data_IF_402402181994
#
_entry.id   IF_402402181994
#
_cell.length_a   1.000
_cell.length_b   1.000
_cell.length_c   1.000
_cell.angle_alpha   90.00
_cell.angle_beta   90.00
_cell.angle_gamma   90.00
#
_symmetry.space_group_name_H-M   'P 1'
#
loop_
_entity.id
_entity.type
_entity.pdbx_description
1 polymer ?
#
# COMPACT_ATOMS: atom_id res chain seq x y z
N UNK A 1 -21.23 -24.28 23.07
CA UNK A 1 -22.25 -23.72 23.10
C UNK A 1 -21.51 -21.80 22.28
N UNK A 2 -22.48 -21.87 21.94
CA UNK A 2 -22.25 -20.43 20.81
C UNK A 2 -22.03 -19.22 22.12
N UNK A 3 -21.44 -18.16 22.15
CA UNK A 3 -21.24 -17.29 22.51
C UNK A 3 -22.36 -16.30 21.65
N UNK A 4 -23.55 -15.99 22.95
CA UNK A 4 -24.70 -15.02 22.06
C UNK A 4 -24.26 -13.84 22.02
N UNK A 5 -22.99 -12.97 22.92
CA UNK A 5 -22.99 -11.90 23.22
C UNK A 5 -22.98 -10.64 21.69
N UNK A 6 -23.60 -10.02 21.36
CA UNK A 6 -23.34 -9.06 20.34
C UNK A 6 -22.35 -8.85 19.77
N UNK A 7 -21.77 -8.54 18.63
CA UNK A 7 -20.87 -8.11 18.22
C UNK A 7 -20.98 -6.91 16.85
N UNK A 8 -20.33 -6.01 17.82
CA UNK A 8 -20.36 -4.89 16.92
C UNK A 8 -19.25 -4.44 15.70
N UNK A 9 -19.57 -3.95 15.21
CA UNK A 9 -18.74 -3.58 13.65
C UNK A 9 -18.51 -2.50 13.28
N UNK A 10 -17.32 -1.63 13.44
CA UNK A 10 -16.96 -0.75 13.16
C UNK A 10 -16.34 -0.41 12.15
N UNK A 11 -16.70 0.38 11.20
CA UNK A 11 -16.03 0.36 9.76
C UNK A 11 -14.68 1.77 9.93
N UNK A 12 -14.02 1.53 8.87
CA UNK A 12 -12.49 2.58 8.71
C UNK A 12 -12.81 3.83 8.22
N UNK A 13 -13.52 4.16 7.06
CA UNK A 13 -13.71 5.08 6.44
C UNK A 13 -14.96 5.39 6.70
N UNK A 14 -15.61 6.97 7.06
CA UNK A 14 -16.89 7.66 7.39
C UNK A 14 -17.23 7.44 5.76
N UNK A 15 -18.25 6.34 5.87
CA UNK A 15 -19.19 5.91 4.58
C UNK A 15 -20.21 6.58 4.98
N UNK A 16 -20.66 7.63 3.72
CA UNK A 16 -21.43 8.01 4.28
C UNK A 16 -23.09 7.48 3.96
N UNK A 17 -22.73 6.44 3.05
CA UNK A 17 -23.74 5.45 2.77
C UNK A 17 -23.66 4.43 4.19
N UNK A 18 -25.12 4.48 5.03
CA UNK A 18 -25.58 3.56 6.20
C UNK A 18 -25.55 1.94 5.54
N UNK A 19 -26.41 2.13 4.28
CA UNK A 19 -26.86 1.40 4.23
C UNK A 19 -25.24 -0.18 2.80
N UNK A 20 -24.63 0.81 2.64
CA UNK A 20 -23.47 -0.19 1.93
C UNK A 20 -22.79 -0.81 3.31
N UNK A 21 -22.46 0.46 4.41
CA UNK A 21 -21.51 -0.22 5.34
C UNK A 21 -22.53 -1.70 6.57
N UNK A 22 -24.11 -1.30 6.44
CA UNK A 22 -25.22 -2.44 7.02
C UNK A 22 -25.00 -3.77 5.90
N UNK A 23 -24.83 -3.75 4.59
CA UNK A 23 -24.71 -4.45 3.43
C UNK A 23 -23.50 -5.22 3.74
N UNK A 24 -21.92 -4.78 3.93
CA UNK A 24 -20.62 -5.51 4.46
C UNK A 24 -20.68 -6.18 5.60
N UNK A 25 -21.74 -5.58 6.77
CA UNK A 25 -21.81 -6.33 7.78
C UNK A 25 -22.75 -7.74 7.34
N UNK A 26 -23.46 -7.88 6.70
CA UNK A 26 -24.75 -8.65 6.58
C UNK A 26 -23.91 -9.39 5.90
N UNK A 27 -22.69 -9.59 4.58
CA UNK A 27 -22.03 -10.50 3.79
C UNK A 27 -21.21 -11.39 4.63
N UNK A 28 -20.52 -10.53 5.78
CA UNK A 28 -19.45 -11.06 7.40
C UNK A 28 -20.33 -12.11 7.84
N UNK A 29 -21.77 -11.91 7.88
CA UNK A 29 -22.63 -12.40 8.78
C UNK A 29 -22.91 -13.76 8.22
N UNK A 30 -22.99 -13.87 6.87
CA UNK A 30 -23.77 -14.71 6.04
C UNK A 30 -22.45 -15.76 6.13
N UNK A 31 -21.14 -15.08 5.96
CA UNK A 31 -20.11 -15.65 5.91
C UNK A 31 -19.33 -16.39 6.70
N UNK A 32 -19.90 -16.30 8.01
CA UNK A 32 -19.54 -16.84 8.94
C UNK A 32 -21.20 -17.32 9.63
N UNK A 33 -22.33 -18.12 8.66
CA UNK A 33 -23.10 -18.91 8.95
C UNK A 33 -24.09 -18.01 9.99
N UNK A 34 -24.07 -16.71 10.17
CA UNK A 34 -25.10 -16.39 10.89
C UNK A 34 -24.85 -16.74 12.36
N UNK A 35 -23.54 -17.06 12.96
CA UNK A 35 -22.80 -17.62 14.43
C UNK A 35 -23.55 -16.51 15.20
N UNK A 36 -23.12 -15.27 15.17
CA UNK A 36 -23.23 -14.01 15.84
C UNK A 36 -24.19 -12.87 15.77
N UNK A 37 -24.56 -12.53 16.23
CA UNK A 37 -25.95 -11.06 15.92
C UNK A 37 -24.74 -10.07 15.85
N UNK A 38 -24.27 -10.05 14.22
CA UNK A 38 -23.56 -8.69 14.06
C UNK A 38 -24.15 -7.55 13.49
N UNK A 39 -24.09 -6.42 14.28
CA UNK A 39 -24.45 -5.30 14.44
C UNK A 39 -23.80 -4.19 13.54
N UNK A 40 -23.75 -3.28 12.88
CA UNK A 40 -23.22 -2.10 12.22
C UNK A 40 -23.35 -1.21 12.70
N UNK A 41 -22.09 -0.57 13.43
CA UNK A 41 -22.34 0.58 14.45
C UNK A 41 -21.94 1.90 13.34
N UNK A 42 -22.77 2.90 13.10
CA UNK A 42 -22.90 3.86 11.78
C UNK A 42 -22.43 4.96 12.72
N UNK A 43 -21.17 5.60 12.09
CA UNK A 43 -20.50 6.78 12.64
C UNK A 43 -19.89 7.89 11.37
N UNK A 44 -20.26 7.42 9.89
CA UNK A 44 -20.11 8.00 8.49
C UNK A 44 -21.21 9.17 9.27
N UNK A 45 -21.41 10.60 8.44
CA UNK A 45 -22.35 11.41 9.20
C UNK A 45 -21.29 12.77 9.89
N UNK A 46 -20.43 11.88 10.92
CA UNK A 46 -19.65 12.59 11.63
C UNK A 46 -18.40 12.79 11.28
N UNK A 47 -17.57 12.14 10.23
CA UNK A 47 -16.38 12.27 9.35
C UNK A 47 -16.29 13.77 8.59
N UNK A 48 -14.84 13.48 7.98
CA UNK A 48 -14.61 14.48 7.52
C UNK A 48 -15.60 14.95 6.28
N UNK A 49 -15.71 16.29 5.67
CA UNK A 49 -16.47 16.66 4.91
C UNK A 49 -15.72 16.83 3.54
N UNK A 50 -16.45 16.18 2.29
CA UNK A 50 -15.59 16.33 0.92
C UNK A 50 -16.26 17.66 0.30
N UNK A 51 -16.87 18.12 0.25
CA UNK A 51 -17.19 19.68 0.35
C UNK A 51 -15.83 20.62 -0.43
N UNK A 52 -15.57 20.87 -1.83
CA UNK A 52 -14.51 21.36 -2.06
C UNK A 52 -13.24 21.22 -2.08
N UNK A 53 -13.06 19.25 -2.09
CA UNK A 53 -12.23 18.47 -1.90
C UNK A 53 -10.96 19.09 -3.49
N UNK A 54 -12.44 19.25 -4.55
CA UNK A 54 -11.69 19.36 -5.98
C UNK A 54 -10.60 21.04 -5.48
N UNK A 55 -11.59 22.01 -4.63
CA UNK A 55 -11.09 23.11 -5.27
C UNK A 55 -9.60 23.08 -4.21
N UNK A 56 -9.26 22.10 -3.63
CA UNK A 56 -7.89 22.13 -3.41
C UNK A 56 -6.71 21.20 -3.94
N UNK A 57 -7.64 20.64 -4.89
CA UNK A 57 -6.65 19.61 -6.17
C UNK A 57 -6.43 20.51 -7.05
N UNK A 58 -5.01 20.97 -7.64
CA UNK A 58 -4.26 21.29 -8.51
C UNK A 58 -5.02 20.78 -9.80
N UNK A 59 -5.62 21.76 -11.10
CA UNK A 59 -5.87 21.32 -12.28
C UNK A 59 -5.78 20.23 -13.03
N UNK A 60 -6.52 19.59 -13.53
CA UNK A 60 -5.73 18.50 -14.37
C UNK A 60 -5.35 19.14 -15.82
N UNK A 61 -5.30 18.04 -15.98
CA UNK A 61 -4.40 17.93 -17.24
C UNK A 61 -5.40 18.84 -18.47
N UNK A 62 -4.94 19.93 -19.10
CA UNK A 62 -6.04 20.75 -20.16
C UNK A 62 -6.94 21.67 -19.17
N UNK A 63 -7.14 22.09 -18.08
CA UNK A 63 -7.37 23.21 -17.31
C UNK A 63 -6.45 24.38 -17.28
N UNK A 64 -7.21 25.85 -17.95
CA UNK A 64 -6.28 26.78 -17.95
C UNK A 64 -6.00 27.14 -16.58
N UNK A 65 -5.01 26.98 -15.91
CA UNK A 65 -4.21 27.53 -15.03
C UNK A 65 -3.09 28.90 -15.22
N UNK A 66 -3.56 29.66 -14.42
CA UNK A 66 -2.38 31.39 -14.73
C UNK A 66 -1.06 31.01 -14.00
N UNK A 67 -0.73 29.76 -14.65
CA UNK A 67 1.22 29.87 -14.31
C UNK A 67 1.83 29.70 -15.23
N UNK A 68 2.29 30.43 -15.80
CA UNK A 68 3.03 30.98 -16.91
C UNK A 68 3.57 29.55 -17.92
N UNK A 69 3.37 29.66 -18.83
CA UNK A 69 3.66 28.49 -19.70
C UNK A 69 3.56 27.18 -19.45
N UNK A 70 1.95 26.49 -20.58
CA UNK A 70 2.11 24.95 -20.34
C UNK A 70 1.00 24.74 -21.74
N UNK A 71 1.20 24.18 -22.87
CA UNK A 71 0.05 23.60 -24.10
C UNK A 71 -1.01 22.87 -23.61
N UNK A 72 -1.94 22.80 -24.02
CA UNK A 72 -2.69 22.00 -23.61
C UNK A 72 -2.82 20.04 -24.68
N UNK A 73 -3.23 19.33 -23.43
CA UNK A 73 -2.70 17.72 -24.30
C UNK A 73 -4.20 17.37 -24.31
N UNK A 74 -3.73 15.60 -24.95
CA UNK A 74 -4.70 15.34 -25.65
C UNK A 74 -5.26 14.56 -24.55
N UNK A 75 -6.47 13.57 -24.67
CA UNK A 75 -7.74 12.79 -23.82
C UNK A 75 -7.26 11.34 -23.77
N UNK A 76 -7.13 10.61 -22.81
CA UNK A 76 -6.43 9.36 -22.63
C UNK A 76 -7.65 8.43 -21.71
N UNK A 77 -8.11 7.27 -22.22
CA UNK A 77 -9.05 6.79 -20.74
C UNK A 77 -8.23 6.06 -20.04
N UNK A 78 -9.23 5.82 -18.90
CA UNK A 78 -8.83 4.78 -17.55
C UNK A 78 -8.20 3.76 -17.77
N UNK A 79 -7.28 3.83 -16.30
CA UNK A 79 -6.04 3.16 -15.83
C UNK A 79 -5.88 3.12 -14.63
N UNK A 80 -6.65 2.73 -13.43
CA UNK A 80 -6.57 2.18 -12.38
C UNK A 80 -5.77 1.83 -11.85
N UNK A 81 -5.20 2.36 -10.96
CA UNK A 81 -3.89 1.41 -10.57
C UNK A 81 -3.71 1.86 -8.61
N UNK A 82 -2.90 0.62 -7.89
CA UNK A 82 -2.75 0.83 -6.83
C UNK A 82 -1.44 1.39 -6.43
N UNK A 83 -1.67 1.26 -4.59
CA UNK A 83 -0.68 2.09 -3.86
C UNK A 83 1.22 1.29 -3.88
N UNK A 84 1.17 0.30 -4.33
CA UNK A 84 2.47 -0.61 -4.40
C UNK A 84 3.60 -0.61 -6.23
N UNK A 85 4.47 0.67 -5.90
CA UNK A 85 5.21 0.63 -7.38
C UNK A 85 5.66 -0.73 -7.18
N UNK A 86 5.81 -1.28 -8.63
CA UNK A 86 7.36 -1.89 -9.22
C UNK A 86 8.29 -2.14 -7.85
N UNK A 87 8.64 -3.29 -7.56
CA UNK A 87 10.34 -3.33 -6.77
C UNK A 87 11.16 -2.89 -7.93
N UNK A 88 12.19 -1.44 -7.79
CA UNK A 88 13.09 -1.38 -8.56
C UNK A 88 13.91 -2.35 -8.92
N UNK A 89 14.67 -2.36 -9.69
CA UNK A 89 15.71 -2.96 -10.52
C UNK A 89 16.96 -2.76 -9.08
N UNK A 90 17.93 -3.15 -8.47
CA UNK A 90 19.31 -2.89 -8.59
C UNK A 90 20.43 -2.59 -9.91
N UNK A 91 21.21 -1.18 -10.02
CA UNK A 91 22.04 -1.07 -10.54
C UNK A 91 22.73 -2.25 -11.38
N UNK A 92 23.24 -3.20 -10.96
CA UNK A 92 23.84 -4.08 -11.44
C UNK A 92 22.75 -4.85 -12.05
N UNK A 93 21.30 -4.98 -12.14
CA UNK A 93 20.49 -5.77 -12.61
C UNK A 93 20.22 -5.13 -13.99
N UNK A 94 19.57 -3.43 -13.73
CA UNK A 94 19.55 -2.87 -14.98
C UNK A 94 20.46 -2.80 -16.00
N UNK A 95 22.03 -2.76 -15.66
CA UNK A 95 22.90 -3.18 -16.83
C UNK A 95 23.12 -4.06 -17.26
N UNK A 96 23.28 -5.84 -16.39
CA UNK A 96 22.77 -7.03 -17.12
C UNK A 96 21.94 -7.02 -17.81
N UNK A 97 20.74 -6.17 -17.64
CA UNK A 97 19.81 -6.57 -18.69
C UNK A 97 19.96 -5.23 -20.24
N UNK A 98 20.74 -4.42 -20.34
CA UNK A 98 21.42 -3.94 -21.40
C UNK A 98 22.10 -5.12 -21.54
N UNK A 99 23.36 -5.27 -21.28
CA UNK A 99 24.56 -5.91 -22.05
C UNK A 99 24.03 -7.39 -22.38
N UNK A 100 22.85 -8.05 -21.74
CA UNK A 100 22.63 -9.45 -22.10
C UNK A 100 21.62 -9.10 -23.66
N UNK A 101 21.14 -7.56 -23.90
CA UNK A 101 20.66 -7.41 -25.06
C UNK A 101 21.34 -7.28 -26.26
N UNK A 102 22.57 -6.35 -25.51
CA UNK A 102 23.73 -6.10 -26.72
C UNK A 102 24.41 -6.94 -27.02
N UNK A 103 24.72 -8.32 -25.99
CA UNK A 103 25.65 -9.39 -26.48
C UNK A 103 24.31 -10.34 -27.23
N UNK A 104 23.47 -10.34 -27.48
CA UNK A 104 22.25 -11.30 -28.02
C UNK A 104 22.25 -10.45 -29.23
N UNK A 105 22.53 -8.86 -29.80
CA UNK A 105 22.19 -8.36 -31.16
C UNK A 105 23.50 -8.62 -31.51
N UNK A 106 24.83 -8.64 -30.95
CA UNK A 106 26.17 -8.65 -31.41
C UNK A 106 26.33 -10.31 -31.96
N UNK A 107 26.05 -11.28 -31.32
CA UNK A 107 25.90 -12.35 -31.32
C UNK A 107 24.72 -13.23 -31.45
N UNK A 108 24.08 -12.81 -32.74
CA UNK A 108 22.66 -13.27 -32.91
C UNK A 108 23.07 -15.29 -33.17
N UNK A 109 21.83 -15.89 -32.96
CA UNK A 109 21.79 -16.99 -32.58
C UNK A 109 22.72 -18.06 -34.37
N UNK A 110 23.11 -19.01 -34.73
CA UNK A 110 23.79 -19.43 -35.95
C UNK A 110 22.55 -19.58 -36.96
N UNK A 111 21.09 -19.17 -36.46
CA UNK A 111 20.44 -19.91 -37.81
C UNK A 111 20.37 -18.24 -38.09
N UNK A 112 20.81 -17.48 -37.92
CA UNK A 112 20.20 -15.89 -38.22
C UNK A 112 20.59 -14.65 -39.15
N UNK A 113 22.64 -15.29 -38.50
CA UNK A 113 23.20 -14.25 -39.70
C UNK A 113 25.10 -14.77 -39.07
N UNK A 114 25.74 -14.73 -39.70
CA UNK A 114 27.33 -14.43 -39.14
C UNK A 114 27.15 -13.37 -38.41
N UNK A 115 27.29 -13.72 -36.75
CA UNK A 115 27.55 -12.52 -35.41
C UNK A 115 28.73 -11.48 -35.88
N UNK A 116 28.93 -10.83 -34.95
CA UNK A 116 30.35 -9.40 -34.58
C UNK A 116 31.57 -10.84 -34.72
N UNK A 117 32.77 -10.32 -34.27
CA UNK A 117 33.91 -10.66 -34.03
C UNK A 117 33.96 -10.95 -32.67
N UNK A 118 34.49 -11.59 -31.77
CA UNK A 118 34.48 -11.74 -30.36
C UNK A 118 34.97 -10.62 -29.52
N UNK A 119 36.41 -10.08 -30.56
CA UNK A 119 36.98 -8.74 -30.14
C UNK A 119 36.07 -7.42 -30.08
N UNK A 120 34.88 -7.20 -31.08
CA UNK A 120 33.89 -6.05 -31.27
C UNK A 120 33.01 -6.57 -30.18
N UNK A 121 32.55 -7.38 -29.71
CA UNK A 121 31.73 -7.47 -29.02
C UNK A 121 32.11 -7.56 -27.39
N UNK A 122 33.15 -7.98 -26.93
CA UNK A 122 34.04 -7.61 -25.71
C UNK A 122 34.52 -5.85 -25.62
N UNK A 123 34.81 -5.38 -26.71
CA UNK A 123 34.72 -4.13 -26.92
C UNK A 123 33.29 -3.20 -26.41
N UNK A 124 32.48 -3.82 -26.74
CA UNK A 124 31.30 -3.09 -26.76
C UNK A 124 30.84 -3.48 -25.43
N UNK A 125 30.99 -4.26 -24.71
CA UNK A 125 30.18 -4.46 -23.77
C UNK A 125 31.08 -3.92 -23.00
N UNK A 126 32.60 -3.62 -22.77
CA UNK A 126 33.13 -2.94 -21.80
C UNK A 126 33.04 -1.81 -21.95
N UNK A 127 32.63 -1.37 -23.15
CA UNK A 127 32.23 0.33 -23.54
C UNK A 127 30.94 0.68 -22.97
N UNK A 128 30.33 -0.04 -22.93
CA UNK A 128 29.05 -0.37 -22.27
C UNK A 128 28.70 0.24 -20.52
N UNK A 129 29.79 -1.30 -20.16
CA UNK A 129 29.74 -1.04 -18.67
C UNK A 129 30.28 0.43 -18.03
N UNK A 130 31.44 0.86 -18.91
CA UNK A 130 32.42 1.71 -18.13
C UNK A 130 31.50 3.51 -18.63
N UNK A 131 30.41 3.50 -19.93
CA UNK A 131 29.82 4.71 -19.91
C UNK A 131 28.33 4.62 -19.06
N UNK A 132 28.00 3.86 -18.52
CA UNK A 132 26.63 3.68 -17.69
C UNK A 132 26.69 4.34 -16.88
N UNK A 133 27.59 4.71 -15.97
CA UNK A 133 27.27 5.40 -14.55
C UNK A 133 27.23 6.28 -14.82
N UNK A 134 27.31 7.03 -15.76
CA UNK A 134 27.45 8.69 -16.22
C UNK A 134 26.19 8.77 -16.74
N UNK A 135 25.23 8.10 -17.13
CA UNK A 135 23.86 8.23 -17.45
C UNK A 135 23.13 9.40 -16.33
N UNK A 136 22.14 9.79 -16.90
CA UNK A 136 21.16 10.63 -15.59
C UNK A 136 20.26 9.71 -15.44
N UNK A 137 19.45 9.57 -16.49
CA UNK A 137 18.34 8.78 -16.76
C UNK A 137 18.02 7.32 -16.76
N UNK A 138 19.03 6.88 -17.68
CA UNK A 138 18.57 5.79 -17.92
C UNK A 138 19.09 4.42 -16.52
N UNK A 139 20.19 5.32 -15.89
CA UNK A 139 20.58 4.23 -14.25
C UNK A 139 19.85 4.12 -13.52
N UNK A 140 18.26 5.03 -13.60
CA UNK A 140 17.61 4.68 -12.73
C UNK A 140 16.16 4.52 -13.52
N UNK A 141 16.22 3.98 -14.57
CA UNK A 141 15.43 3.04 -15.08
C UNK A 141 14.76 1.38 -14.87
N UNK A 142 13.67 1.05 -14.89
CA UNK A 142 13.24 -0.21 -14.15
C UNK A 142 12.59 -1.03 -15.24
N UNK A 143 12.31 -0.51 -16.24
CA UNK A 143 11.60 -1.04 -17.99
C UNK A 143 12.75 -1.88 -18.31
N UNK A 144 12.50 -3.08 -18.61
CA UNK A 144 13.28 -4.00 -18.72
C UNK A 144 13.35 -3.68 -20.15
N UNK A 145 12.05 -3.89 -21.21
CA UNK A 145 11.74 -3.85 -22.66
C UNK A 145 12.67 -2.29 -23.04
N UNK A 146 12.64 -1.16 -22.29
CA UNK A 146 13.66 -0.23 -22.74
C UNK A 146 15.17 0.06 -22.45
N UNK A 147 15.53 -0.98 -21.23
CA UNK A 147 16.81 -1.56 -21.14
C UNK A 147 17.22 -2.51 -22.53
N UNK A 148 16.83 -3.27 -22.60
CA UNK A 148 16.94 -4.02 -23.64
C UNK A 148 16.77 -3.41 -25.01
N UNK A 149 15.80 -2.49 -25.61
CA UNK A 149 16.03 -1.50 -26.50
C UNK A 149 17.37 -0.48 -26.45
N UNK A 150 17.55 0.09 -25.88
CA UNK A 150 19.00 0.47 -25.46
C UNK A 150 20.04 -0.45 -25.45
N UNK A 151 20.19 -1.51 -25.08
CA UNK A 151 20.95 -2.46 -25.63
C UNK A 151 21.50 -2.78 -26.98
N UNK A 152 20.31 -3.25 -27.46
CA UNK A 152 20.08 -3.30 -28.73
C UNK A 152 20.23 -2.39 -30.08
N UNK A 153 20.09 -0.87 -29.28
CA UNK A 153 20.68 0.59 -30.10
C UNK A 153 22.20 0.51 -30.08
N UNK A 154 22.88 0.46 -28.69
CA UNK A 154 24.07 0.26 -28.92
C UNK A 154 24.92 -0.76 -29.11
N UNK A 155 24.80 -2.24 -29.40
CA UNK A 155 24.91 -3.06 -30.21
C UNK A 155 24.81 -3.04 -32.01
N UNK A 156 23.85 -2.23 -32.80
CA UNK A 156 23.60 -1.76 -33.72
C UNK A 156 24.76 -1.01 -34.16
N UNK A 157 24.81 0.21 -33.40
CA UNK A 157 25.76 1.43 -33.40
C UNK A 157 27.26 0.71 -33.64
N UNK A 158 27.90 -0.27 -32.55
CA UNK A 158 29.11 -1.13 -32.80
C UNK A 158 29.33 -1.84 -33.79
N UNK A 159 27.69 -2.56 -34.34
CA UNK A 159 28.02 -3.32 -35.78
C UNK A 159 28.38 -2.38 -37.09
N UNK A 160 27.64 -1.21 -36.75
CA UNK A 160 27.69 -0.22 -37.60
C UNK A 160 28.95 0.41 -38.12
N UNK A 161 29.50 0.52 -37.00
CA UNK A 161 31.20 0.96 -36.90
C UNK A 161 32.37 -0.15 -37.40
N UNK A 162 31.61 -1.31 -37.05
CA UNK A 162 32.67 -2.33 -37.34
C UNK A 162 32.65 -3.10 -38.96
N UNK A 163 31.46 -2.42 -39.77
CA UNK A 163 31.36 -2.81 -40.98
C UNK A 163 32.14 -1.52 -41.78
N UNK A 164 31.95 -0.34 -40.89
CA UNK A 164 32.40 0.89 -42.04
C UNK A 164 33.93 0.75 -42.31
N UNK A 165 34.47 0.11 -40.78
CA UNK A 165 35.92 -0.20 -40.64
C UNK A 165 36.72 -1.29 -41.67
N UNK A 166 36.00 -1.61 -42.70
CA UNK A 166 36.34 -2.33 -43.31
C UNK A 166 37.50 -2.65 -44.12
N UNK A 167 38.33 -2.95 -43.83
CA UNK A 167 39.89 -3.73 -44.62
C UNK A 167 41.12 -2.52 -44.64
N UNK A 168 41.00 -1.61 -44.13
CA UNK A 168 41.91 -0.82 -43.60
C UNK A 168 42.11 -0.94 -42.10
N UNK A 169 43.20 -0.75 -41.65
CA UNK A 169 43.82 -0.25 -39.88
C UNK A 169 42.01 -0.19 -39.34
N UNK A 170 41.59 -1.12 -38.57
CA UNK A 170 40.90 -1.11 -37.25
C UNK A 170 41.02 -0.27 -35.97
N UNK A 171 40.74 1.66 -36.61
CA UNK A 171 40.90 2.06 -35.29
C UNK A 171 40.61 1.56 -33.98
N UNK A 172 41.90 1.84 -33.15
CA UNK A 172 42.07 0.95 -31.60
C UNK A 172 40.27 2.22 -30.92
N UNK A 173 39.36 1.73 -30.88
CA UNK A 173 38.81 2.23 -29.84
C UNK A 173 37.41 3.01 -30.90
N UNK A 174 37.23 3.30 -32.13
CA UNK A 174 36.15 3.31 -32.43
C UNK A 174 34.84 2.92 -32.37
N UNK A 175 34.42 1.66 -31.72
CA UNK A 175 33.39 1.27 -31.00
C UNK A 175 33.20 1.90 -29.66
N UNK A 176 34.04 2.19 -28.92
CA UNK A 176 34.46 2.59 -27.26
C UNK A 176 33.72 4.16 -28.00
N UNK A 177 34.14 4.87 -28.85
CA UNK A 177 33.92 6.33 -29.38
C UNK A 177 32.11 6.33 -29.63
N UNK A 178 31.76 4.93 -30.54
CA UNK A 178 30.82 5.14 -31.18
C UNK A 178 29.43 5.28 -30.12
N UNK A 179 30.03 4.44 -28.55
CA UNK A 179 28.97 3.76 -27.88
C UNK A 179 29.00 5.13 -26.89
N UNK A 180 30.38 6.02 -26.81
CA UNK A 180 30.04 7.32 -26.15
C UNK A 180 29.52 7.99 -26.39
N UNK A 181 29.16 8.03 -28.07
CA UNK A 181 28.35 9.77 -28.68
C UNK A 181 27.22 8.88 -28.22
N UNK A 182 26.83 7.76 -28.77
CA UNK A 182 25.25 7.53 -28.31
C UNK A 182 24.65 7.25 -27.43
N UNK A 183 25.39 6.72 -26.51
CA UNK A 183 24.36 6.41 -24.77
C UNK A 183 24.10 7.53 -24.61
N UNK A 184 24.69 9.01 -24.62
CA UNK A 184 24.28 10.32 -24.05
C UNK A 184 22.92 10.55 -24.67
N UNK A 185 22.97 10.25 -26.22
CA UNK A 185 21.79 10.46 -26.89
C UNK A 185 20.38 9.68 -26.86
N UNK A 186 20.48 8.64 -26.36
CA UNK A 186 20.08 7.00 -25.80
C UNK A 186 19.03 8.37 -24.48
N UNK A 187 19.90 8.65 -23.42
CA UNK A 187 20.12 9.14 -22.11
C UNK A 187 18.62 10.29 -21.75
N UNK A 188 19.03 11.55 -22.64
CA UNK A 188 18.14 12.40 -23.55
C UNK A 188 17.12 12.56 -23.84
N UNK A 189 17.29 11.37 -24.83
CA UNK A 189 15.46 10.82 -25.29
C UNK A 189 14.37 10.23 -23.99
N UNK A 190 15.24 9.25 -23.34
CA UNK A 190 14.69 8.37 -21.93
C UNK A 190 14.51 9.59 -20.96
N UNK A 191 15.17 10.92 -20.80
CA UNK A 191 14.69 11.71 -20.00
C UNK A 191 13.59 13.03 -20.09
N UNK A 192 14.34 12.79 -21.63
CA UNK A 192 12.40 13.56 -22.33
C UNK A 192 11.11 12.70 -21.80
N UNK A 193 11.33 11.63 -22.55
CA UNK A 193 10.07 10.28 -22.02
C UNK A 193 9.87 10.00 -20.52
N UNK A 194 10.50 10.71 -20.06
CA UNK A 194 10.62 10.20 -18.19
C UNK A 194 9.76 11.50 -17.65
N UNK A 195 10.26 13.03 -18.41
CA UNK A 195 9.83 13.81 -17.99
C UNK A 195 8.09 14.22 -18.50
N UNK A 196 8.36 13.77 -19.75
CA UNK A 196 6.66 14.11 -19.78
C UNK A 196 6.22 12.71 -19.35
N UNK A 197 6.10 11.34 -19.24
CA UNK A 197 5.63 10.21 -18.76
C UNK A 197 5.18 10.43 -17.28
N UNK A 198 5.94 10.47 -16.62
CA UNK A 198 6.37 10.89 -15.33
C UNK A 198 5.46 11.96 -14.94
N UNK A 199 5.48 13.26 -15.11
CA UNK A 199 4.80 14.34 -14.85
C UNK A 199 2.94 14.00 -15.39
N UNK A 200 2.39 13.30 -16.15
CA UNK A 200 1.45 12.55 -16.62
C UNK A 200 0.94 12.10 -15.77
N UNK A 201 1.62 10.77 -15.58
CA UNK A 201 1.64 9.47 -14.74
C UNK A 201 0.70 10.17 -13.06
N UNK A 202 2.01 11.20 -12.64
CA UNK A 202 1.97 11.78 -11.47
C UNK A 202 0.70 12.21 -10.99
N UNK A 203 0.23 13.00 -11.98
CA UNK A 203 -0.99 14.27 -12.25
C UNK A 203 -2.23 13.46 -11.99
N UNK A 204 -2.08 12.02 -13.11
CA UNK A 204 -3.31 11.29 -13.09
C UNK A 204 -3.36 10.42 -11.68
N UNK A 205 -2.43 9.63 -11.26
CA UNK A 205 -2.69 9.29 -10.44
C UNK A 205 -2.78 10.12 -8.56
N UNK A 206 -2.19 11.28 -8.94
CA UNK A 206 -2.79 12.17 -7.57
C UNK A 206 -4.22 12.84 -7.63
N UNK A 207 -4.94 12.57 -9.10
CA UNK A 207 -6.17 13.23 -9.31
C UNK A 207 -7.34 12.16 -9.03
N UNK A 208 -6.93 10.94 -9.45
CA UNK A 208 -7.80 9.43 -9.48
C UNK A 208 -7.70 8.96 -7.81
N UNK A 209 -6.98 9.71 -6.85
CA UNK A 209 -6.65 9.47 -5.52
C UNK A 209 -7.25 10.50 -4.62
N UNK A 210 -6.90 11.58 -5.01
CA UNK A 210 -6.82 12.72 -3.97
C UNK A 210 -8.91 12.78 -3.43
N UNK A 211 -9.40 12.28 -3.91
CA UNK A 211 -10.73 12.06 -3.24
C UNK A 211 -10.64 11.09 -2.11
N UNK A 212 -10.00 9.93 -2.57
CA UNK A 212 -9.34 8.65 -1.52
C UNK A 212 -8.96 8.81 0.08
N UNK A 213 -7.66 9.60 -0.87
CA UNK A 213 -6.99 10.63 0.56
C UNK A 213 -7.31 11.56 1.01
N UNK A 214 -8.45 12.63 0.71
CA UNK A 214 -8.84 13.06 1.35
C UNK A 214 -9.87 12.96 2.43
N UNK A 215 -10.42 11.82 1.80
CA UNK A 215 -11.74 10.77 2.74
C UNK A 215 -10.84 10.52 3.86
N UNK A 216 -9.64 9.97 3.77
CA UNK A 216 -9.09 8.80 4.40
C UNK A 216 -8.35 9.93 5.50
N UNK A 217 -7.77 10.73 5.10
CA UNK A 217 -6.76 11.67 6.01
C UNK A 217 -7.84 12.38 6.97
N UNK A 218 -8.76 13.16 6.18
CA UNK A 218 -9.44 14.01 6.94
C UNK A 218 -10.31 13.27 7.89
N UNK A 219 -11.26 12.15 7.54
CA UNK A 219 -11.54 11.13 8.81
C UNK A 219 -10.36 10.88 10.11
N UNK A 220 -9.43 10.61 9.75
CA UNK A 220 -8.35 10.97 10.53
C UNK A 220 -8.03 11.73 11.36
N UNK A 221 -7.78 12.91 11.01
CA UNK A 221 -7.94 14.31 11.56
C UNK A 221 -9.48 14.79 12.48
N UNK A 222 -10.89 14.57 11.84
CA UNK A 222 -11.80 14.60 12.29
C UNK A 222 -11.35 13.65 13.06
N UNK A 223 -11.27 12.50 13.82
CA UNK A 223 -11.13 11.64 14.53
C UNK A 223 -10.29 12.22 15.62
N UNK A 224 -8.90 12.52 15.33
CA UNK A 224 -8.19 13.32 16.22
C UNK A 224 -8.85 14.78 16.98
N UNK A 225 -9.66 15.08 16.33
CA UNK A 225 -10.16 16.83 17.06
C UNK A 225 -11.57 16.12 17.50
N UNK A 226 -12.14 15.20 16.96
CA UNK A 226 -14.08 14.90 17.64
C UNK A 226 -14.06 13.60 17.97
N UNK A 227 -13.09 12.47 18.40
CA UNK A 227 -12.95 11.63 18.47
C UNK A 227 -13.98 11.20 19.62
N UNK A 228 -14.05 12.19 20.84
CA UNK A 228 -15.13 11.53 21.82
C UNK A 228 -16.61 11.69 21.55
N UNK A 229 -16.82 12.72 20.08
CA UNK A 229 -18.41 12.63 20.16
C UNK A 229 -18.51 11.50 18.98
N UNK A 230 -17.66 10.39 18.31
CA UNK A 230 -17.65 9.28 17.73
C UNK A 230 -18.12 8.65 18.58
N UNK A 231 -17.02 8.44 19.19
CA UNK A 231 -17.07 7.30 20.69
C UNK A 231 -18.40 6.98 21.32
N UNK A 232 -19.10 8.25 21.65
CA UNK A 232 -20.46 8.34 22.48
C UNK A 232 -21.36 8.00 21.59
N UNK A 233 -21.42 8.51 20.20
CA UNK A 233 -22.42 7.79 19.36
C UNK A 233 -22.42 6.45 19.01
N UNK A 234 -20.66 5.56 19.37
CA UNK A 234 -20.76 4.74 18.82
C UNK A 234 -21.31 3.27 20.18
N UNK A 235 -21.39 5.02 21.49
CA UNK A 235 -21.91 3.64 23.26
C UNK A 235 -23.37 3.86 23.08
N UNK A 236 -23.91 5.42 22.83
CA UNK A 236 -25.33 5.50 22.65
C UNK A 236 -25.92 3.85 21.29
N UNK A 237 -25.22 3.94 20.50
CA UNK A 237 -25.80 2.44 19.40
C UNK A 237 -25.55 0.98 19.97
N UNK A 238 -24.58 1.10 20.83
CA UNK A 238 -24.18 -0.40 21.47
C UNK A 238 -25.44 -0.55 22.23
N UNK A 239 -25.86 0.49 23.35
CA UNK A 239 -26.65 0.77 24.12
C UNK A 239 -27.95 0.47 23.73
N UNK A 240 -28.39 1.46 22.64
CA UNK A 240 -29.88 0.99 21.60
C UNK A 240 -30.19 -0.47 21.46
N UNK A 241 -28.78 -1.14 21.05
CA UNK A 241 -29.05 -2.64 20.46
C UNK A 241 -29.54 -3.51 21.43
N UNK A 242 -28.20 -3.32 22.52
CA UNK A 242 -28.00 -4.43 23.79
C UNK A 242 -28.34 -4.44 24.96
N UNK A 243 -28.73 -2.77 25.24
CA UNK A 243 -28.98 -2.11 26.19
C UNK A 243 -28.07 -1.52 27.39
N UNK A 244 -28.42 -1.03 27.80
CA UNK A 244 -27.26 0.20 28.94
C UNK A 244 -26.64 -0.17 29.44
N UNK A 245 -26.59 -1.74 29.80
CA UNK A 245 -25.76 -2.54 30.37
C UNK A 245 -24.56 -3.02 29.54
N UNK A 246 -24.88 -3.12 28.43
CA UNK A 246 -24.04 -3.56 27.03
C UNK A 246 -22.90 -2.57 27.36
N UNK A 247 -21.64 -3.33 26.91
CA UNK A 247 -19.99 -2.60 27.01
C UNK A 247 -20.13 -1.77 28.19
N UNK A 248 -20.44 -1.71 29.02
CA UNK A 248 -20.56 -1.57 30.78
C UNK A 248 -20.15 -2.13 31.40
N UNK A 249 -21.08 -3.21 32.08
CA UNK A 249 -21.09 -3.73 32.83
C UNK A 249 -21.28 -5.77 32.62
N UNK A 250 -21.71 -5.90 31.26
CA UNK A 250 -21.83 -6.69 30.17
C UNK A 250 -20.98 -6.52 29.19
N UNK A 251 -20.00 -7.32 28.88
CA UNK A 251 -18.96 -7.07 28.05
C UNK A 251 -19.57 -7.77 26.71
N UNK A 252 -19.02 -7.16 25.53
CA UNK A 252 -19.29 -7.26 24.15
C UNK A 252 -18.35 -7.58 23.22
N UNK A 253 -19.05 -8.12 21.73
CA UNK A 253 -17.83 -8.20 20.81
C UNK A 253 -17.20 -7.25 20.18
N UNK A 254 -16.03 -6.46 19.82
CA UNK A 254 -15.91 -5.44 18.54
C UNK A 254 -15.29 -6.50 17.41
N UNK A 255 -15.61 -5.71 16.01
CA UNK A 255 -15.01 -5.93 15.08
C UNK A 255 -14.35 -4.53 14.42
N UNK A 256 -13.21 -4.08 13.95
CA UNK A 256 -12.51 -3.09 13.71
C UNK A 256 -11.57 -3.00 12.70
N UNK A 257 -11.83 -2.27 11.15
CA UNK A 257 -11.14 -2.26 10.11
C UNK A 257 -10.81 -1.08 10.00
N UNK A 258 -9.18 -1.11 9.91
CA UNK A 258 -8.17 0.56 9.60
C UNK A 258 -8.53 1.48 10.95
N UNK A 259 -9.56 2.83 10.86
CA UNK A 259 -9.74 3.74 11.36
C UNK A 259 -10.82 3.39 12.19
N UNK A 260 -11.52 2.43 12.06
CA UNK A 260 -12.72 1.85 13.22
C UNK A 260 -12.01 0.55 14.08
N UNK A 261 -10.70 0.20 13.62
CA UNK A 261 -10.42 -0.67 14.80
C UNK A 261 -9.24 0.13 15.43
N UNK A 262 -8.93 1.64 15.13
CA UNK A 262 -8.79 3.27 15.75
C UNK A 262 -9.35 3.24 16.95
N UNK A 263 -10.54 2.97 16.52
CA UNK A 263 -11.66 3.56 17.14
C UNK A 263 -12.46 2.53 18.24
N UNK A 264 -11.95 1.03 17.73
CA UNK A 264 -12.44 0.37 18.52
C UNK A 264 -11.63 -0.20 19.98
N UNK A 265 -10.49 -0.06 19.47
CA UNK A 265 -9.49 -0.19 20.52
C UNK A 265 -9.95 1.42 21.65
N UNK A 266 -9.75 2.54 21.56
CA UNK A 266 -9.89 3.79 21.84
C UNK A 266 -11.38 3.72 22.74
N UNK A 267 -11.87 2.43 22.36
CA UNK A 267 -13.15 2.31 23.39
C UNK A 267 -13.25 1.41 24.10
N UNK A 268 -11.95 0.33 23.89
CA UNK A 268 -11.84 -0.45 24.94
C UNK A 268 -10.75 0.09 26.16
N UNK A 269 -10.06 1.18 25.75
CA UNK A 269 -9.11 1.36 26.57
C UNK A 269 -8.92 2.87 27.09
N UNK A 270 -9.92 3.44 26.68
CA UNK A 270 -10.63 4.88 27.66
C UNK A 270 -10.60 4.76 29.10
N UNK A 271 -10.99 5.97 29.54
CA UNK A 271 -11.08 6.51 30.75
C UNK A 271 -12.45 5.80 31.39
N UNK A 272 -13.46 5.76 30.16
CA UNK A 272 -14.76 5.19 30.24
C UNK A 272 -14.96 4.22 29.62
N UNK A 273 -14.01 2.96 29.91
CA UNK A 273 -13.95 1.77 28.61
C UNK A 273 -15.62 0.83 28.07
N UNK A 274 -15.61 0.97 27.16
CA UNK A 274 -16.38 -0.47 26.52
C UNK A 274 -15.66 -1.83 27.07
N UNK A 275 -16.69 -2.40 27.55
CA UNK A 275 -15.69 -3.59 28.08
C UNK A 275 -16.14 -4.26 27.02
N UNK A 276 -14.36 -5.49 26.38
CA UNK A 276 -14.78 -6.34 25.75
C UNK A 276 -14.87 -7.59 25.92
N UNK A 277 -15.22 -8.61 25.32
CA UNK A 277 -14.90 -9.95 25.83
C UNK A 277 -14.05 -10.58 24.65
N UNK A 278 -14.06 -10.09 23.46
CA UNK A 278 -13.12 -10.45 22.70
C UNK A 278 -13.25 -9.17 21.31
N UNK A 279 -11.74 -8.41 20.52
CA UNK A 279 -11.99 -7.76 19.58
C UNK A 279 -11.06 -7.78 18.39
N UNK A 280 -11.73 -8.08 17.37
CA UNK A 280 -10.97 -8.57 15.93
C UNK A 280 -10.63 -6.67 15.24
N UNK A 281 -9.21 -6.55 14.74
CA UNK A 281 -9.18 -5.71 14.20
C UNK A 281 -8.50 -6.10 12.82
N UNK A 282 -8.65 -5.45 11.75
CA UNK A 282 -7.76 -5.67 10.57
C UNK A 282 -7.78 -4.84 9.79
N UNK A 283 -5.98 -4.31 9.30
CA UNK A 283 -5.47 -2.94 8.87
C UNK A 283 -5.39 -2.13 9.46
N UNK A 284 -4.96 -2.45 10.73
CA UNK A 284 -4.95 -1.58 12.17
C UNK A 284 -4.00 -1.12 12.45
N UNK A 285 -4.03 0.76 12.40
CA UNK A 285 -3.04 1.69 12.54
C UNK A 285 -2.53 1.81 14.16
N UNK A 286 -3.43 1.17 14.85
CA UNK A 286 -3.23 1.83 16.40
C UNK A 286 -2.34 1.60 17.45
N UNK A 287 -1.55 0.26 17.27
CA UNK A 287 0.14 0.33 17.67
C UNK A 287 0.57 1.42 17.32
N UNK A 288 0.72 1.92 15.79
CA UNK A 288 2.09 2.65 15.56
C UNK A 288 1.74 4.13 15.93
N UNK A 289 0.09 4.39 16.10
CA UNK A 289 -0.69 5.79 16.59
C UNK A 289 0.15 5.75 18.10
N UNK A 290 -0.24 4.51 18.46
CA UNK A 290 0.47 5.06 19.97
C UNK A 290 1.91 5.01 20.67
N UNK A 291 2.94 4.43 19.78
CA UNK A 291 4.19 4.70 19.67
C UNK A 291 4.74 6.64 19.27
N UNK A 292 3.86 6.92 18.51
CA UNK A 292 3.66 8.77 18.28
C UNK A 292 3.05 9.21 19.24
N UNK A 293 1.52 8.74 19.23
CA UNK A 293 1.09 10.30 20.05
C UNK A 293 0.28 9.13 21.02
N UNK A 294 0.88 8.82 22.11
CA UNK A 294 0.00 7.95 23.36
C UNK A 294 -1.57 7.99 23.48
N UNK A 295 -2.10 6.72 23.02
CA UNK A 295 -3.29 7.23 22.98
C UNK A 295 -4.28 7.90 24.42
N UNK A 296 -3.78 7.33 25.75
CA UNK A 296 -3.93 8.21 26.78
C UNK A 296 -5.29 7.07 27.14
N UNK A 297 -6.54 7.25 28.36
CA UNK A 297 -7.14 6.55 28.89
C UNK A 297 -5.93 5.40 29.99
N UNK A 298 -6.52 4.42 30.05
CA UNK A 298 -5.46 3.15 30.73
C UNK A 298 -4.49 2.76 30.55
N UNK A 299 -4.05 3.70 29.51
CA UNK A 299 -2.45 3.02 29.29
C UNK A 299 -1.49 3.74 29.63
N UNK A 300 -0.60 3.44 29.74
CA UNK A 300 0.85 4.09 30.00
C UNK A 300 1.18 4.37 28.43
N UNK A 301 1.86 5.66 28.54
CA UNK A 301 2.80 5.59 27.58
C UNK A 301 3.84 4.53 27.10
N UNK A 302 4.29 4.42 25.70
CA UNK A 302 5.82 3.61 25.81
C UNK A 302 7.01 4.42 25.88
N UNK A 303 7.80 3.69 27.04
CA UNK A 303 8.87 4.50 27.30
C UNK A 303 10.11 3.78 27.24
N UNK A 304 10.12 2.38 26.12
CA UNK A 304 10.62 1.54 25.64
C UNK A 304 11.29 0.51 27.10
N UNK A 305 11.07 0.29 27.97
CA UNK A 305 11.51 -0.08 29.02
C UNK A 305 10.92 -2.14 29.49
N UNK A 306 9.86 -1.87 28.30
CA UNK A 306 8.96 -2.90 27.97
C UNK A 306 7.50 -3.06 27.51
N UNK A 307 6.57 -3.83 27.51
CA UNK A 307 5.42 -4.23 26.82
C UNK A 307 4.68 -3.19 27.45
N UNK A 308 3.47 -2.46 26.72
CA UNK A 308 2.62 -1.55 27.11
C UNK A 308 1.21 -2.52 28.04
N UNK A 309 0.80 -2.41 29.05
CA UNK A 309 -0.16 -3.26 30.01
C UNK A 309 -1.29 -2.75 29.34
N UNK A 310 -2.05 -3.75 28.88
CA UNK A 310 -3.82 -3.83 28.34
C UNK A 310 -4.64 -4.02 29.22
N UNK A 311 -5.68 -3.18 29.53
CA UNK A 311 -6.65 -3.00 30.44
C UNK A 311 -7.58 -4.43 30.78
N UNK A 312 -8.13 -4.63 31.64
CA UNK A 312 -9.03 -5.73 31.77
C UNK A 312 -10.12 -5.84 30.98
N UNK A 313 -10.68 -4.12 30.71
CA UNK A 313 -11.66 -3.84 29.80
C UNK A 313 -11.51 -4.57 28.44
N UNK A 314 -10.56 -4.90 28.27
CA UNK A 314 -9.83 -5.75 26.72
C UNK A 314 -9.93 -7.34 27.17
N UNK A 315 -11.11 -7.99 26.84
CA UNK A 315 -10.64 -9.18 26.90
C UNK A 315 -9.56 -10.00 25.86
N UNK A 316 -9.74 -10.17 24.51
CA UNK A 316 -9.09 -10.77 24.02
C UNK A 316 -8.93 -9.70 22.69
N UNK A 317 -7.40 -9.71 21.98
CA UNK A 317 -7.33 -9.28 20.94
C UNK A 317 -6.80 -10.07 19.72
N UNK A 318 -7.53 -10.24 18.54
CA UNK A 318 -6.66 -11.07 17.68
C UNK A 318 -6.95 -9.32 16.48
N UNK A 319 -5.39 -9.51 15.66
CA UNK A 319 -5.19 -8.78 15.23
C UNK A 319 -4.78 -8.94 13.35
N UNK A 320 -5.14 -8.43 12.30
CA UNK A 320 -5.08 -9.42 10.95
C UNK A 320 -4.35 -8.53 10.70
N UNK A 321 -3.06 -8.77 9.73
CA UNK A 321 -2.19 -8.19 9.09
C UNK A 321 -1.58 -8.55 7.86
N UNK A 322 -1.22 -7.75 6.49
CA UNK A 322 -0.70 -8.39 5.31
C UNK A 322 0.59 -7.43 5.28
N UNK A 323 1.52 -8.55 4.67
CA UNK A 323 3.13 -7.65 4.91
C UNK A 323 2.90 -6.63 3.37
N UNK A 324 1.88 -6.29 3.01
CA UNK A 324 2.12 -5.51 1.75
C UNK A 324 1.24 -4.38 2.30
N UNK A 325 0.18 -4.50 3.18
CA UNK A 325 -0.52 -3.38 3.29
C UNK A 325 0.32 -2.29 4.44
N UNK A 326 0.61 -1.14 3.98
CA UNK A 326 1.31 -0.26 4.57
C UNK A 326 0.72 0.54 5.29
N UNK A 327 -0.72 0.05 5.71
CA UNK A 327 -1.14 0.61 7.34
C UNK A 327 -1.87 -0.28 8.07
N UNK A 328 -1.37 -1.94 7.95
CA UNK A 328 -1.15 -2.89 8.75
C UNK A 328 -0.25 -2.93 9.78
N UNK A 329 -0.19 -2.49 11.20
CA UNK A 329 0.49 -3.08 12.61
C UNK A 329 0.07 -3.97 12.80
N UNK A 330 1.35 -4.52 13.53
CA UNK A 330 1.22 -5.68 14.32
C UNK A 330 1.14 -5.01 16.01
N UNK A 331 0.31 -5.67 16.87
CA UNK A 331 0.30 -5.83 18.31
C UNK A 331 1.32 -6.19 18.98
N UNK A 332 1.33 -7.62 19.35
CA UNK A 332 1.95 -8.79 20.20
C UNK A 332 3.36 -8.52 20.52
N UNK A 333 4.08 -7.35 19.59
CA UNK A 333 5.34 -6.73 20.12
C UNK A 333 5.33 -5.50 20.92
N UNK A 334 3.91 -5.19 21.19
CA UNK A 334 4.50 -3.56 21.78
C UNK A 334 3.24 -3.98 23.15
N UNK A 335 2.16 -4.86 23.24
CA UNK A 335 1.33 -5.17 24.15
C UNK A 335 0.88 -6.20 24.94
N UNK A 336 0.95 -6.31 26.42
CA UNK A 336 0.62 -6.92 26.66
C UNK A 336 0.00 -7.40 28.05
N UNK A 337 -1.26 -8.57 28.84
CA UNK A 337 -1.92 -8.11 29.44
C UNK A 337 -0.87 -8.46 31.23
N UNK A 338 -1.63 -8.39 32.23
CA UNK A 338 -1.28 -8.38 32.97
C UNK A 338 -0.45 -10.08 33.71
N UNK A 339 -1.29 -10.85 32.92
CA UNK A 339 -0.71 -12.61 32.75
C UNK A 339 0.43 -12.65 32.03
N UNK A 340 0.81 -11.38 31.14
CA UNK A 340 2.12 -11.88 30.51
C UNK A 340 1.37 -12.08 28.92
N UNK A 341 0.25 -12.00 28.63
CA UNK A 341 -0.35 -12.93 27.00
C UNK A 341 -0.08 -11.81 26.74
N UNK A 342 -0.25 -11.87 25.40
CA UNK A 342 -0.04 -10.96 24.18
C UNK A 342 -1.38 -11.09 23.26
N UNK A 343 -1.47 -9.94 22.58
CA UNK A 343 -2.39 -9.60 21.16
C UNK A 343 -2.23 -11.30 20.33
N UNK A 344 -2.84 -11.50 19.92
CA UNK A 344 -2.44 -12.34 18.47
C UNK A 344 -2.76 -12.07 17.24
N UNK A 345 -1.55 -11.55 16.75
CA UNK A 345 -1.36 -10.92 15.71
C UNK A 345 -1.61 -12.75 14.44
N UNK A 346 -2.12 -11.89 13.54
CA UNK A 346 -2.48 -13.04 12.12
C UNK A 346 -2.36 -12.55 11.13
N UNK A 347 -1.12 -13.11 10.30
CA UNK A 347 -0.64 -12.65 9.27
C UNK A 347 -1.60 -13.61 8.04
N UNK A 348 -2.61 -12.56 7.53
CA UNK A 348 -2.99 -13.30 6.35
C UNK A 348 -2.11 -13.34 4.82
N UNK A 349 -2.70 -13.67 3.93
CA UNK A 349 -2.31 -13.71 2.61
C UNK A 349 -3.28 -13.24 1.96
N UNK A 350 -3.07 -12.76 0.34
CA UNK A 350 -4.29 -12.54 -0.74
C UNK A 350 -3.74 -12.78 -1.57
N UNK A 351 -4.99 -13.22 -2.86
CA UNK A 351 -4.10 -13.82 -4.27
C UNK A 351 -3.58 -12.21 -4.73
N UNK A 352 -2.63 -12.58 -5.86
CA UNK A 352 -2.29 -10.98 -6.23
C UNK A 352 -2.79 -10.56 -6.92
N UNK A 353 -4.16 -10.90 -7.62
CA UNK A 353 -5.12 -10.00 -7.95
C UNK A 353 -5.89 -8.89 -7.10
N UNK A 354 -5.07 -9.08 -5.86
CA UNK A 354 -5.80 -8.04 -4.59
C UNK A 354 -4.86 -7.46 -4.13
N UNK A 355 -3.44 -7.58 -4.90
CA UNK A 355 -2.45 -6.54 -4.74
C UNK A 355 -3.03 -4.90 -4.68
N UNK A 356 -3.85 -4.90 -5.70
CA UNK A 356 -4.39 -3.42 -5.68
C UNK A 356 -5.08 -2.77 -4.65
N UNK A 357 -6.12 -3.45 -3.37
CA UNK A 357 -7.11 -3.48 -2.35
C UNK A 357 -6.46 -4.67 -1.12
N UNK A 358 -5.38 -4.50 -1.77
CA UNK A 358 -4.81 -5.06 0.06
C UNK A 358 -5.26 -4.63 1.33
N UNK A 359 -5.50 -3.26 1.52
CA UNK A 359 -5.81 -2.87 2.77
C UNK A 359 -7.65 -3.04 3.15
N UNK A 360 -8.34 -2.95 1.50
CA UNK A 360 -9.78 -3.71 2.03
C UNK A 360 -10.12 -5.26 1.71
N UNK A 361 -8.88 -5.57 1.27
CA UNK A 361 -8.82 -7.07 0.93
C UNK A 361 -9.48 -8.17 2.39
N UNK A 362 -9.18 -7.74 3.37
CA UNK A 362 -9.48 -8.43 4.91
C UNK A 362 -10.89 -8.73 4.84
N UNK A 363 -11.81 -8.24 4.35
CA UNK A 363 -13.17 -8.13 4.37
C UNK A 363 -13.90 -9.27 3.59
N UNK A 364 -13.06 -10.12 2.41
CA UNK A 364 -13.21 -11.27 1.44
C UNK A 364 -12.34 -12.49 2.14
N UNK A 365 -11.22 -12.16 3.30
CA UNK A 365 -10.81 -13.47 3.68
C UNK A 365 -11.00 -14.47 4.36
N UNK A 366 -10.97 -15.95 3.84
CA UNK A 366 -11.32 -16.84 4.43
C UNK A 366 -10.97 -16.55 5.94
N UNK A 367 -9.88 -16.20 6.24
CA UNK A 367 -8.70 -16.42 7.70
C UNK A 367 -10.02 -15.50 8.50
N UNK A 368 -10.30 -14.13 8.07
CA UNK A 368 -11.24 -13.52 8.99
C UNK A 368 -12.31 -14.17 9.85
N UNK A 369 -13.12 -14.76 8.91
CA UNK A 369 -14.17 -15.60 10.13
C UNK A 369 -13.50 -16.78 10.55
N UNK A 370 -12.28 -17.53 10.37
CA UNK A 370 -11.86 -18.38 11.35
C UNK A 370 -11.15 -17.85 12.33
N UNK A 371 -10.71 -16.23 12.48
CA UNK A 371 -10.19 -15.51 13.70
C UNK A 371 -10.99 -15.29 14.62
N UNK A 372 -12.81 -14.61 13.83
CA UNK A 372 -13.54 -14.75 14.63
C UNK A 372 -14.26 -15.85 15.55
N UNK A 373 -13.77 -17.01 14.82
CA UNK A 373 -14.36 -18.66 15.64
C UNK A 373 -13.51 -18.47 16.71
N UNK A 374 -12.19 -18.19 16.63
CA UNK A 374 -11.47 -18.55 17.75
C UNK A 374 -11.35 -17.49 18.78
N UNK A 375 -11.36 -16.08 18.31
CA UNK A 375 -11.65 -15.27 19.27
C UNK A 375 -12.55 -14.41 19.84
N UNK A 376 -14.04 -14.86 19.22
CA UNK A 376 -15.41 -15.33 19.99
C UNK A 376 -15.91 -16.86 20.28
N UNK A 377 -14.52 -17.38 20.33
CA UNK A 377 -15.44 -18.95 21.42
C UNK A 377 -15.29 -18.22 23.29
N UNK A 378 -16.27 -18.85 23.31
CA UNK A 378 -16.20 -19.01 25.26
C UNK A 378 -15.05 -19.58 25.62
N UNK A 379 -14.40 -19.00 26.83
CA UNK A 379 -13.41 -19.68 26.95
C UNK A 379 -13.88 -20.58 27.53
N UNK A 380 -12.88 -22.22 27.43
CA UNK A 380 -13.38 -23.38 28.02
C UNK A 380 -12.89 -23.12 29.29
N UNK A 381 -13.71 -22.93 30.45
CA UNK A 381 -13.57 -23.35 32.06
C UNK A 381 -12.09 -24.22 32.27
N UNK A 382 -11.00 -23.47 32.58
CA UNK A 382 -9.96 -24.15 33.20
C UNK A 382 -10.12 -24.62 34.58
#
# INVERSE_FOLDING_TARGET
>A
MSDERPVFVIHGIANRDPAAVAGRVAELSAAALDRWPMHSVYWGDLGSSTLGVDLAIPPGPGQTWDVRDGAAPPAGRDAALGLAGPVPLTPAQRLELVRARARQTLDPSPIESRGAAPEVTEEALAAIAEAWPRTRWLRHADDPTLLGEVGAALAAAALDTARDAGHEVRDPGAIRLAIRRRLPELDRVAGAAVGAAGERFYTWARIARAQYVALTLGDVLVYQRHGERIRARIREQIAAVAGERAGRKQPVHLIGHSLGAVIALDLATGEDPVRTAGLVTFGCQWPLFHLFDPRGGQLAPYDGSGPVLLPDSLGRWANLWHPLDPLGFVASRLFRWADGSAPRDVRVEHLLSDQLYTHSAYWTNPRLVSVLHETFAEPVDR
#
